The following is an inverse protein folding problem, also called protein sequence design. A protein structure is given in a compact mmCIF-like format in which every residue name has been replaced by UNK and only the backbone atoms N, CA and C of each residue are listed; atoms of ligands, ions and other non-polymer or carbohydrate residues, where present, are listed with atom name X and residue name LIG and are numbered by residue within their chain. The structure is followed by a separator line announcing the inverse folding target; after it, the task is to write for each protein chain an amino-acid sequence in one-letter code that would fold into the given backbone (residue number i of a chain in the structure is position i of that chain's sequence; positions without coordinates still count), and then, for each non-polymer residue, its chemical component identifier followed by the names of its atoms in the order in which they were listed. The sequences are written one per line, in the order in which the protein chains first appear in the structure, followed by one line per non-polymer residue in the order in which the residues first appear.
data_IF_671761221608
#
_entry.id   IF_671761221608
#
_cell.length_a   1.000
_cell.length_b   1.000
_cell.length_c   1.000
_cell.angle_alpha   90.00
_cell.angle_beta   90.00
_cell.angle_gamma   90.00
#
_symmetry.space_group_name_H-M   'P 1'
#
loop_
_entity.id
_entity.type
_entity.pdbx_description
1 polymer ?
#
# COMPACT_ATOMS: atom_id res chain seq x y z
N UNK A 1 43.55 -17.01 11.48
CA UNK A 1 42.43 -16.90 12.34
C UNK A 1 42.18 -15.60 12.48
N UNK A 2 42.76 -14.27 12.42
CA UNK A 2 42.06 -13.30 12.33
C UNK A 2 41.35 -12.60 11.65
N UNK A 3 41.47 -13.01 10.17
CA UNK A 3 40.52 -12.90 9.28
C UNK A 3 39.36 -13.38 8.73
N UNK A 4 39.10 -14.62 10.03
CA UNK A 4 37.70 -15.38 9.46
C UNK A 4 36.84 -14.25 10.71
N UNK A 5 37.08 -13.57 11.97
CA UNK A 5 36.37 -13.09 12.74
C UNK A 5 36.04 -11.62 11.94
N UNK A 6 36.93 -10.91 11.18
CA UNK A 6 36.47 -9.94 10.36
C UNK A 6 35.41 -10.40 9.17
N UNK A 7 35.15 -11.22 8.60
CA UNK A 7 34.57 -11.47 7.46
C UNK A 7 33.13 -12.14 8.39
N UNK A 8 33.04 -12.62 9.65
CA UNK A 8 31.68 -12.87 10.31
C UNK A 8 31.10 -11.59 10.88
N UNK A 9 32.15 -10.53 11.12
CA UNK A 9 31.24 -9.28 11.82
C UNK A 9 30.43 -8.57 10.50
N UNK A 10 31.53 -8.77 9.58
CA UNK A 10 30.91 -7.69 8.14
C UNK A 10 29.90 -8.66 7.47
N UNK A 11 29.96 -9.74 7.51
CA UNK A 11 27.98 -10.72 7.55
C UNK A 11 27.19 -10.27 8.36
N UNK A 12 27.57 -10.43 9.55
CA UNK A 12 26.35 -10.04 10.67
C UNK A 12 25.60 -8.49 10.52
N UNK A 13 27.01 -7.70 10.29
CA UNK A 13 26.87 -6.24 9.89
C UNK A 13 25.88 -6.04 8.91
N UNK A 14 25.89 -6.53 7.34
CA UNK A 14 25.08 -6.83 6.28
C UNK A 14 23.86 -7.54 6.29
N UNK A 15 23.86 -8.41 7.87
CA UNK A 15 22.25 -9.02 7.76
C UNK A 15 21.35 -8.31 8.64
N UNK A 16 21.95 -7.29 9.65
CA UNK A 16 21.28 -6.56 10.83
C UNK A 16 20.78 -5.43 9.89
N UNK A 17 21.74 -4.78 8.39
CA UNK A 17 21.19 -3.66 7.81
C UNK A 17 19.83 -4.11 6.74
N UNK A 18 20.02 -5.72 6.52
CA UNK A 18 19.21 -5.90 5.23
C UNK A 18 17.20 -6.04 5.93
N UNK A 19 17.31 -6.55 7.03
CA UNK A 19 16.40 -6.38 8.38
C UNK A 19 15.61 -5.30 8.16
N UNK A 20 15.94 -4.05 8.11
CA UNK A 20 15.79 -2.83 8.43
C UNK A 20 14.90 -1.85 7.36
N UNK A 21 14.77 -2.68 5.87
CA UNK A 21 14.22 -2.08 5.02
C UNK A 21 12.87 -2.39 4.23
N UNK A 22 12.32 -3.31 4.87
CA UNK A 22 10.98 -4.09 4.58
C UNK A 22 9.94 -4.47 4.97
N UNK A 23 9.86 -3.79 7.13
CA UNK A 23 8.59 -3.55 7.47
C UNK A 23 7.52 -2.39 7.65
N UNK A 24 7.71 -2.08 6.73
CA UNK A 24 7.20 -0.45 5.89
C UNK A 24 5.42 -0.65 6.55
N UNK A 25 4.83 -1.39 6.88
CA UNK A 25 3.46 -2.15 7.02
C UNK A 25 3.24 -2.17 8.53
N UNK A 26 4.02 -2.53 9.01
CA UNK A 26 3.70 -2.65 10.45
C UNK A 26 3.61 -1.47 10.98
N UNK A 27 2.18 -1.39 12.26
CA UNK A 27 2.18 -0.73 13.02
C UNK A 27 1.70 -0.49 14.47
N UNK A 28 1.89 0.49 14.82
CA UNK A 28 1.55 0.35 16.63
C UNK A 28 1.74 1.63 16.68
N UNK A 29 -0.16 1.81 17.41
CA UNK A 29 -0.45 3.18 17.72
C UNK A 29 -1.24 2.71 19.14
N UNK A 30 -0.64 3.13 20.14
CA UNK A 30 -0.79 2.79 21.72
C UNK A 30 -0.86 1.50 22.14
N UNK A 31 -1.56 0.92 22.23
CA UNK A 31 -1.71 -0.80 22.48
C UNK A 31 -1.61 -1.69 21.42
N UNK A 32 -2.77 -1.23 20.67
CA UNK A 32 -2.85 -1.86 19.15
C UNK A 32 -1.72 -1.74 18.20
N UNK A 33 -1.34 -3.12 18.04
CA UNK A 33 -0.29 -3.40 16.69
C UNK A 33 -1.77 -3.89 15.42
N UNK A 34 -0.57 -3.39 14.32
CA UNK A 34 -1.32 -4.15 13.00
C UNK A 34 -0.30 -4.26 11.84
N UNK A 35 -0.31 -5.34 11.46
CA UNK A 35 0.55 -6.08 10.18
C UNK A 35 -0.43 -5.95 8.88
N UNK A 36 0.03 -5.14 8.17
CA UNK A 36 -0.66 -5.20 6.84
C UNK A 36 0.06 -5.78 5.75
N UNK A 37 1.14 -6.28 5.92
CA UNK A 37 1.97 -7.23 5.46
C UNK A 37 0.77 -8.54 4.93
N UNK A 38 0.32 -9.08 5.88
CA UNK A 38 -0.78 -9.76 5.80
C UNK A 38 -1.38 -9.54 4.55
N UNK A 39 -1.60 -8.47 4.02
CA UNK A 39 -2.78 -8.23 2.63
C UNK A 39 -1.59 -8.20 1.53
N UNK A 40 -0.29 -8.04 1.32
CA UNK A 40 0.31 -7.72 0.57
C UNK A 40 0.31 -9.45 -0.65
N UNK A 41 -0.27 -10.11 -0.06
CA UNK A 41 -0.57 -11.45 -1.34
C UNK A 41 -2.18 -11.44 -2.24
N UNK A 42 -2.83 -10.26 -1.67
CA UNK A 42 -4.25 -9.69 -2.35
C UNK A 42 -3.98 -8.85 -2.72
N UNK A 43 -4.83 -8.51 -3.96
CA UNK A 43 -4.61 -7.92 -5.17
C UNK A 43 -6.38 -7.74 -4.45
N UNK A 44 -6.83 -6.41 -4.61
CA UNK A 44 -8.29 -5.86 -3.97
C UNK A 44 -8.88 -4.65 -5.26
N UNK A 45 -10.15 -5.13 -5.79
CA UNK A 45 -10.56 -4.60 -7.24
C UNK A 45 -11.53 -3.61 -6.62
N UNK A 46 -11.77 -2.60 -7.18
CA UNK A 46 -12.99 -1.28 -7.15
C UNK A 46 -13.34 -0.80 -8.42
N UNK A 47 -13.83 -0.82 -8.88
CA UNK A 47 -14.82 0.17 -10.23
C UNK A 47 -15.87 1.59 -9.56
N UNK A 48 -16.07 2.08 -10.87
CA UNK A 48 -17.21 3.16 -10.42
C UNK A 48 -17.97 3.70 -11.91
N UNK A 49 -18.38 4.68 -11.90
CA UNK A 49 -19.12 4.81 -13.58
C UNK A 49 -18.02 4.84 -14.55
N UNK A 50 -17.02 5.10 -14.25
CA UNK A 50 -15.94 5.93 -14.96
C UNK A 50 -14.39 4.65 -15.01
N UNK A 51 -14.45 3.88 -14.05
CA UNK A 51 -13.10 3.55 -13.86
C UNK A 51 -13.01 2.30 -13.04
N UNK A 52 -12.03 1.70 -13.52
CA UNK A 52 -11.82 0.14 -12.90
C UNK A 52 -10.23 0.73 -11.95
N UNK A 53 -10.16 -0.46 -10.84
CA UNK A 53 -9.41 0.17 -9.69
C UNK A 53 -8.78 -1.38 -9.50
N UNK A 54 -7.49 -1.67 -9.15
CA UNK A 54 -6.75 -2.55 -8.83
C UNK A 54 -5.46 -2.17 -7.68
N UNK A 55 -5.46 -2.74 -6.73
CA UNK A 55 -4.74 -2.37 -5.46
C UNK A 55 -4.12 -3.03 -4.60
N UNK A 56 -2.84 -3.63 -4.51
CA UNK A 56 -2.28 -4.53 -3.64
C UNK A 56 -1.48 -3.62 -2.60
N UNK A 57 -2.08 -3.66 -1.15
CA UNK A 57 -1.58 -2.98 -0.04
C UNK A 57 -0.23 -3.95 0.60
N UNK A 58 0.86 -3.00 0.49
CA UNK A 58 2.21 -3.04 0.88
C UNK A 58 2.89 -3.70 0.06
N UNK A 59 2.71 -3.93 -1.46
CA UNK A 59 3.45 -4.61 -2.23
C UNK A 59 2.74 -4.50 -3.50
N UNK A 60 3.95 -4.60 -4.54
CA UNK A 60 3.64 -4.77 -6.08
C UNK A 60 1.97 -5.09 -6.40
N UNK A 61 1.40 -4.66 -7.27
CA UNK A 61 -0.29 -5.03 -7.56
C UNK A 61 0.34 -6.74 -8.45
N UNK A 62 -0.37 -7.21 -9.16
CA UNK A 62 -0.11 -9.09 -9.94
C UNK A 62 -0.38 -8.15 -10.86
N UNK A 63 0.68 -8.85 -11.52
CA UNK A 63 1.05 -8.17 -13.37
C UNK A 63 -0.08 -8.51 -13.98
N UNK A 64 -0.90 -9.28 -13.71
CA UNK A 64 -2.31 -9.29 -14.62
C UNK A 64 -3.57 -8.37 -14.00
N UNK A 65 -3.53 -7.80 -12.97
CA UNK A 65 -4.29 -7.21 -12.01
C UNK A 65 -4.38 -5.79 -13.01
N UNK A 66 -3.19 -5.33 -13.61
CA UNK A 66 -3.88 -4.07 -14.18
C UNK A 66 -4.09 -4.40 -16.04
N UNK A 67 -4.40 -5.33 -16.13
CA UNK A 67 -4.63 -5.52 -17.83
C UNK A 67 -3.82 -5.32 -18.63
N UNK A 68 -2.54 -5.75 -18.18
CA UNK A 68 -0.60 -5.86 -18.96
C UNK A 68 -0.04 -4.55 -18.22
N UNK A 69 -1.33 -3.48 -18.20
CA UNK A 69 -0.18 -2.00 -17.35
C UNK A 69 1.09 -2.81 -16.19
N UNK A 70 2.30 -2.99 -17.19
CA UNK A 70 3.50 -3.37 -16.03
C UNK A 70 3.94 -2.37 -15.66
N UNK A 71 3.97 -1.73 -14.61
CA UNK A 71 4.81 -0.85 -13.94
C UNK A 71 5.33 -1.21 -12.81
N UNK A 72 7.29 -1.11 -12.57
CA UNK A 72 7.75 -1.24 -11.79
C UNK A 72 7.78 -1.13 -10.10
N UNK A 73 7.05 -1.70 -9.15
CA UNK A 73 6.94 -1.00 -7.71
C UNK A 73 5.10 -0.84 -7.81
N UNK A 74 4.38 -0.35 -8.86
CA UNK A 74 3.43 -0.01 -8.89
C UNK A 74 2.76 -0.66 -7.91
N UNK A 75 1.92 0.11 -6.53
CA UNK A 75 0.96 -0.39 -5.64
C UNK A 75 -0.20 -0.83 -6.30
N UNK A 76 -0.93 0.33 -6.67
CA UNK A 76 -2.53 0.70 -7.50
C UNK A 76 -2.46 0.92 -8.64
N UNK A 77 -3.27 0.40 -9.81
CA UNK A 77 -3.27 1.54 -11.27
C UNK A 77 -5.13 2.02 -11.00
N UNK A 78 -5.00 2.44 -11.68
CA UNK A 78 -6.76 2.85 -12.45
C UNK A 78 -6.83 2.53 -13.90
N UNK A 79 -7.82 1.92 -14.91
CA UNK A 79 -8.16 2.30 -15.75
C UNK A 79 -9.25 3.11 -15.96
N UNK A 80 -9.12 4.51 -17.15
CA UNK A 80 -10.10 5.08 -17.42
C UNK A 80 -11.05 4.40 -18.53
N UNK A 81 -12.25 4.29 -18.71
CA UNK A 81 -12.91 3.30 -19.77
C UNK A 81 -13.41 4.08 -20.85
N UNK A 82 -13.12 5.63 -20.43
CA UNK A 82 -13.34 6.49 -21.69
C UNK A 82 -12.27 6.92 -22.37
N UNK A 83 -11.10 7.45 -21.71
CA UNK A 83 -9.90 7.23 -22.71
C UNK A 83 -8.98 5.88 -22.70
N UNK A 84 -9.50 4.98 -22.82
CA UNK A 84 -8.65 3.61 -22.46
C UNK A 84 -7.63 3.64 -21.87
N UNK A 85 -7.25 4.66 -20.77
CA UNK A 85 -5.64 4.60 -20.41
C UNK A 85 -5.38 4.33 -18.79
N UNK A 86 -4.49 3.94 -18.82
CA UNK A 86 -3.92 3.22 -17.48
C UNK A 86 -3.08 4.64 -16.52
N UNK A 87 -3.03 4.59 -15.13
CA UNK A 87 -2.41 5.77 -14.96
C UNK A 87 -2.20 4.49 -13.29
N UNK A 88 -1.31 5.17 -13.11
CA UNK A 88 -0.66 4.68 -11.61
C UNK A 88 -1.18 5.33 -10.72
N UNK A 89 -1.65 4.63 -9.59
CA UNK A 89 -2.46 5.52 -8.63
C UNK A 89 -1.19 5.51 -7.54
N UNK A 90 -0.51 4.67 -7.05
CA UNK A 90 0.00 4.78 -5.94
C UNK A 90 1.86 3.80 -6.37
N UNK A 91 2.62 4.01 -5.90
CA UNK A 91 4.03 3.29 -5.92
C UNK A 91 4.11 2.81 -4.15
N UNK A 92 4.76 1.63 -4.54
CA UNK A 92 5.46 1.05 -2.89
C UNK A 92 5.88 2.23 -2.36
N UNK A 93 5.93 2.52 -1.28
CA UNK A 93 7.16 3.42 -0.57
C UNK A 93 7.45 4.81 -1.63
N UNK A 94 8.72 5.52 -1.20
CA UNK A 94 9.87 5.91 -2.03
C UNK A 94 9.89 5.66 -3.53
N UNK A 95 9.42 4.49 -4.10
CA UNK A 95 9.60 4.04 -5.16
C UNK A 95 9.08 4.53 -6.20
N UNK A 96 8.42 5.80 -6.43
CA UNK A 96 7.93 6.62 -7.87
C UNK A 96 8.57 7.29 -8.28
N UNK A 97 8.63 7.08 -9.80
CA UNK A 97 10.17 8.01 -9.95
C UNK A 97 9.57 9.40 -10.31
N UNK A 98 8.37 10.34 -9.61
CA UNK A 98 7.98 11.28 -9.63
C UNK A 98 8.09 12.21 -8.27
N UNK A 99 8.98 13.03 -8.04
CA UNK A 99 8.78 13.97 -7.34
C UNK A 99 7.46 14.76 -6.41
N UNK A 100 7.01 14.65 -5.28
CA UNK A 100 7.40 14.26 -4.47
C UNK A 100 6.87 12.64 -3.85
N UNK A 101 8.54 11.81 -3.83
CA UNK A 101 8.32 10.48 -3.17
C UNK A 101 8.43 10.45 -1.85
N UNK A 102 7.43 10.55 -1.00
CA UNK A 102 7.66 10.13 0.39
C UNK A 102 6.99 8.41 0.78
N UNK A 103 7.44 8.13 1.37
CA UNK A 103 7.16 6.79 2.10
C UNK A 103 5.35 6.57 2.58
N UNK A 104 4.84 5.66 2.64
CA UNK A 104 3.08 5.44 3.22
C UNK A 104 3.18 6.07 4.65
N UNK A 105 2.61 7.05 4.88
CA UNK A 105 2.03 7.36 6.10
C UNK A 105 0.75 6.64 6.87
N UNK A 106 0.69 6.59 8.17
CA UNK A 106 0.23 5.57 8.87
C UNK A 106 -0.95 6.31 10.12
N UNK A 107 -2.12 6.25 10.26
CA UNK A 107 -2.77 6.53 11.56
C UNK A 107 -3.64 5.74 11.59
N UNK A 108 -4.10 5.57 13.12
CA UNK A 108 -4.99 5.25 13.33
C UNK A 108 -6.28 5.37 12.93
N UNK A 109 -7.45 4.60 12.50
CA UNK A 109 -8.80 4.67 11.91
C UNK A 109 -9.24 5.64 12.81
N UNK A 110 -9.87 6.63 12.27
CA UNK A 110 -10.50 7.94 13.26
C UNK A 110 -12.22 7.36 13.48
N UNK A 111 -12.22 6.25 13.16
CA UNK A 111 -13.61 5.62 13.95
C UNK A 111 -13.31 5.35 15.15
N UNK A 112 -11.91 5.16 15.57
CA UNK A 112 -11.33 5.01 17.36
C UNK A 112 -10.47 4.03 17.07
N UNK A 113 -9.83 3.57 18.51
CA UNK A 113 -9.11 3.08 18.54
C UNK A 113 -9.48 1.19 18.22
N UNK A 114 -8.64 0.53 17.41
CA UNK A 114 -8.57 -1.16 17.44
C UNK A 114 -9.60 -1.11 16.49
N UNK A 115 -10.53 -0.04 15.56
CA UNK A 115 -11.06 -0.34 14.71
C UNK A 115 -10.30 -0.32 13.20
N UNK A 116 -9.45 -0.11 12.77
CA UNK A 116 -8.35 -0.44 11.61
C UNK A 116 -7.14 0.76 11.78
N UNK A 117 -6.88 1.08 10.59
CA UNK A 117 -5.99 1.61 9.91
C UNK A 117 -5.89 2.68 8.70
N UNK A 118 -5.77 3.59 8.68
CA UNK A 118 -5.07 4.64 7.58
C UNK A 118 -4.33 4.91 7.26
N UNK A 119 -3.83 4.08 6.11
CA UNK A 119 -2.90 4.44 5.15
C UNK A 119 -2.88 5.56 4.42
N UNK A 120 -2.08 6.42 3.72
CA UNK A 120 -2.23 7.26 2.64
C UNK A 120 -0.68 7.73 1.83
N UNK A 121 -0.36 7.36 0.43
CA UNK A 121 0.11 7.81 -0.33
C UNK A 121 0.70 8.61 -1.20
N UNK A 122 1.16 9.64 -1.31
CA UNK A 122 1.55 10.82 -2.26
C UNK A 122 2.01 10.92 -3.44
N UNK A 123 2.79 9.45 -3.86
CA UNK A 123 3.80 9.23 -4.81
C UNK A 123 3.04 8.65 -6.40
N UNK A 124 2.06 8.66 -5.99
CA UNK A 124 1.28 8.42 -7.73
C UNK A 124 1.29 9.16 -8.88
N UNK A 125 0.78 8.72 -10.09
CA UNK A 125 1.33 9.52 -11.91
C UNK A 125 1.38 10.91 -11.45
N UNK A 126 1.86 11.83 -12.07
CA UNK A 126 1.23 13.64 -12.01
C UNK A 126 -0.48 13.33 -12.86
N UNK A 127 -1.25 14.10 -12.32
CA UNK A 127 -2.22 14.96 -12.23
C UNK A 127 -2.46 16.02 -12.17
N UNK A 128 -2.77 16.96 -13.06
CA UNK A 128 -3.07 17.93 -13.43
C UNK A 128 -1.92 19.62 -12.43
N UNK A 129 -0.64 18.57 -12.50
CA UNK A 129 0.34 19.47 -11.76
C UNK A 129 0.40 19.32 -10.31
N UNK A 130 -0.22 18.27 -10.02
CA UNK A 130 -0.01 17.26 -8.60
C UNK A 130 0.03 15.89 -8.82
N UNK A 131 1.10 15.44 -7.64
CA UNK A 131 1.16 13.95 -7.90
C UNK A 131 -0.51 13.37 -7.77
N UNK A 132 -0.83 11.69 -7.85
CA UNK A 132 -1.85 11.34 -7.22
C UNK A 132 -1.38 10.76 -5.94
N UNK A 133 -2.86 10.83 -5.13
CA UNK A 133 -2.83 10.81 -4.00
C UNK A 133 -3.80 9.39 -3.32
N UNK A 134 -3.82 8.47 -2.44
CA UNK A 134 -4.22 7.87 -2.32
C UNK A 134 -4.38 7.26 -0.79
N UNK A 135 -6.01 7.42 0.09
CA UNK A 135 -6.36 7.16 1.21
C UNK A 135 -6.89 6.08 1.23
N UNK A 136 -6.36 5.05 2.09
CA UNK A 136 -6.83 4.00 2.04
C UNK A 136 -7.49 3.60 3.63
N UNK A 137 -8.53 3.29 3.70
CA UNK A 137 -9.41 3.27 5.32
C UNK A 137 -9.23 1.84 4.97
N UNK A 138 -8.50 1.10 5.89
CA UNK A 138 -8.61 -0.49 6.41
C UNK A 138 -9.03 -0.56 7.50
N UNK A 139 -10.72 -1.11 7.45
CA UNK A 139 -11.75 -1.71 8.49
C UNK A 139 -11.31 -3.00 8.94
N UNK A 140 -11.38 -3.04 10.35
CA UNK A 140 -10.91 -4.14 11.09
C UNK A 140 -12.50 -4.79 10.89
N UNK A 141 -12.61 -5.67 10.05
CA UNK A 141 -13.69 -6.97 9.63
C UNK A 141 -12.96 -8.24 9.90
N UNK A 142 -13.23 -9.16 11.07
CA UNK A 142 -13.23 -10.51 11.27
C UNK A 142 -13.63 -11.48 10.68
N UNK A 143 -14.84 -10.85 9.86
CA UNK A 143 -15.49 -12.19 8.76
C UNK A 143 -14.71 -12.05 7.21
N UNK A 144 -14.18 -11.35 7.26
CA UNK A 144 -13.19 -11.09 5.65
C UNK A 144 -11.75 -11.37 5.67
N UNK A 145 -11.97 -12.78 5.84
CA UNK A 145 -10.09 -13.43 5.62
C UNK A 145 -9.71 -13.28 4.65
N UNK A 146 -10.15 -13.27 3.10
CA UNK A 146 -9.57 -12.81 1.77
C UNK A 146 -10.38 -11.91 1.30
N UNK A 147 -9.62 -10.38 1.23
CA UNK A 147 -9.93 -9.43 0.98
C UNK A 147 -10.18 -9.39 -0.81
N UNK A 148 -10.96 -8.90 -1.24
CA UNK A 148 -11.03 -9.08 -2.52
C UNK A 148 -11.45 -7.90 -3.37
N UNK A 149 -12.12 -7.10 -2.72
CA UNK A 149 -13.40 -5.81 -3.15
C UNK A 149 -12.62 -4.79 -1.92
N UNK A 150 -12.10 -3.34 -2.31
CA UNK A 150 -11.97 -2.21 -2.29
C UNK A 150 -13.80 -1.46 -2.20
N UNK A 151 -13.84 -0.54 -1.34
CA UNK A 151 -15.34 0.69 -1.77
C UNK A 151 -14.42 1.92 -2.20
N UNK A 152 -15.17 2.08 -3.66
CA UNK A 152 -14.10 3.65 -3.87
C UNK A 152 -15.37 4.65 -3.01
N UNK A 153 -15.00 5.56 -2.52
CA UNK A 153 -15.70 6.44 -1.32
C UNK A 153 -15.78 7.67 -2.09
N UNK A 154 -14.24 8.07 -2.74
CA UNK A 154 -13.93 9.33 -3.33
C UNK A 154 -12.97 9.31 -4.51
N UNK A 155 -13.86 10.46 -5.19
CA UNK A 155 -12.35 10.87 -6.24
C UNK A 155 -12.62 12.36 -6.70
N UNK A 156 -12.04 12.93 -5.31
CA UNK A 156 -11.66 14.56 -6.38
C UNK A 156 -10.12 14.76 -6.70
N UNK A 157 -10.31 15.78 -7.88
CA UNK A 157 -8.57 16.30 -8.44
C UNK A 157 -7.21 15.51 -7.91
N UNK A 158 -7.35 14.24 -8.12
CA UNK A 158 -6.54 13.38 -8.19
C UNK A 158 -5.98 12.77 -6.78
N UNK A 159 -7.32 12.71 -6.13
CA UNK A 159 -7.63 12.43 -4.45
C UNK A 159 -8.25 11.44 -4.65
N UNK A 160 -7.81 9.79 -4.33
CA UNK A 160 -8.74 8.92 -4.14
C UNK A 160 -8.83 8.24 -2.84
N UNK A 161 -9.90 7.93 -2.35
CA UNK A 161 -10.38 7.73 -1.13
C UNK A 161 -10.86 6.05 -1.11
N UNK A 162 -10.61 5.33 -0.36
CA UNK A 162 -10.88 3.59 -0.56
C UNK A 162 -10.93 2.95 0.59
N UNK A 163 -12.04 2.85 0.71
CA UNK A 163 -12.53 1.41 2.05
C UNK A 163 -12.18 0.55 1.82
N UNK A 164 -11.39 -0.39 2.68
CA UNK A 164 -10.97 -1.85 2.65
C UNK A 164 -11.46 -2.91 4.26
N UNK A 165 -12.12 -3.36 3.93
CA UNK A 165 -12.37 -4.64 5.21
C UNK A 165 -11.73 -5.50 4.87
N UNK A 166 -11.01 -5.82 6.09
CA UNK A 166 -9.87 -7.01 6.06
C UNK A 166 -10.21 -7.21 7.72
N UNK A 167 -10.03 -8.76 7.83
CA UNK A 167 -9.69 -9.02 9.18
C UNK A 167 -8.21 -8.93 9.69
N UNK A 168 -7.25 -8.56 8.57
CA UNK A 168 -5.60 -8.30 8.84
C UNK A 168 -5.88 -6.92 8.94
N UNK A 169 -6.80 -6.11 8.80
CA UNK A 169 -6.96 -4.82 9.47
C UNK A 169 -7.17 -4.89 11.08
N UNK A 170 -7.73 -5.70 11.77
CA UNK A 170 -7.59 -5.51 12.84
C UNK A 170 -6.69 -5.78 13.62
N UNK A 171 -6.12 -5.08 14.86
CA UNK A 171 -4.95 -5.43 15.60
C UNK A 171 -4.69 -7.14 15.66
N UNK A 172 -3.49 -7.11 15.89
CA UNK A 172 -2.91 -8.21 16.44
C UNK A 172 -2.50 -8.35 18.09
N UNK A 173 -2.81 -9.14 18.53
CA UNK A 173 -2.22 -10.20 19.65
C UNK A 173 -0.88 -9.80 20.64
#
# INVERSE_FOLDING_TARGET
MRFLFLALILLFAILNTAECAMDSCRQNFGSNKYDLNRLSEFTLFGSDDEYDYAFTPCATVKPDACHGHTVLNEMSCQYDRSFQMWSTMSFVDSKSPWPPNANASYTENPDGPGTGILMTTTNGDPCFGVTRYMRIKFICDKSVEQPTHMTVVQWIRCDFHVDVRAAQACPIQ
#
